data_IF_722139376211
#
_entry.id   IF_722139376211
#
_cell.length_a   1.000
_cell.length_b   1.000
_cell.length_c   1.000
_cell.angle_alpha   90.00
_cell.angle_beta   90.00
_cell.angle_gamma   90.00
#
_symmetry.space_group_name_H-M   'P 1'
#
loop_
_entity.id
_entity.type
_entity.pdbx_description
1 polymer ?
#
# COMPACT_ATOMS: atom_id res chain seq x y z
N UNK A 1 9.97 12.63 8.43
CA UNK A 1 8.37 13.30 9.21
C UNK A 1 7.21 12.56 9.23
N UNK A 2 6.42 12.19 10.14
CA UNK A 2 5.06 11.42 9.38
C UNK A 2 4.21 12.01 8.51
N UNK A 3 4.03 11.02 7.86
CA UNK A 3 2.58 11.14 7.04
C UNK A 3 2.06 12.05 7.31
N UNK A 4 1.22 13.47 6.84
CA UNK A 4 -0.23 14.10 7.25
C UNK A 4 -1.17 13.86 6.59
N UNK A 5 -2.26 13.22 7.33
CA UNK A 5 -3.69 12.97 6.80
C UNK A 5 -4.47 13.56 7.65
N UNK A 6 -6.02 13.58 7.38
CA UNK A 6 -7.03 13.88 7.76
C UNK A 6 -8.50 13.06 7.66
N UNK A 7 -8.20 12.00 6.93
CA UNK A 7 -9.44 10.93 6.54
C UNK A 7 -8.91 9.76 7.73
N UNK A 8 -10.25 8.83 8.19
CA UNK A 8 -9.77 8.30 9.00
C UNK A 8 -8.66 7.19 8.41
N UNK A 9 -7.78 7.21 9.67
CA UNK A 9 -5.86 6.02 9.22
C UNK A 9 -6.76 4.44 8.56
N UNK A 10 -8.08 3.72 9.13
CA UNK A 10 -8.25 2.56 8.73
C UNK A 10 -8.75 2.74 7.59
N UNK A 11 -9.50 3.84 7.14
CA UNK A 11 -9.77 4.08 5.57
C UNK A 11 -8.75 3.83 4.99
N UNK A 12 -7.59 4.40 5.03
CA UNK A 12 -6.77 4.77 4.35
C UNK A 12 -5.73 3.64 3.81
N UNK A 13 -5.86 3.00 5.18
CA UNK A 13 -4.80 1.05 5.13
C UNK A 13 -5.66 0.36 4.54
N UNK A 14 -7.37 0.44 5.04
CA UNK A 14 -8.21 -0.65 3.77
C UNK A 14 -7.95 0.12 2.31
N UNK A 15 -8.28 1.14 1.75
CA UNK A 15 -8.05 1.77 0.15
C UNK A 15 -6.50 0.54 0.00
N UNK A 16 -5.41 1.43 0.81
CA UNK A 16 -4.36 0.66 0.55
C UNK A 16 -4.07 -0.75 0.23
N UNK A 17 -4.41 -1.37 1.23
CA UNK A 17 -4.89 -3.01 1.04
C UNK A 17 -5.44 -3.57 -0.32
N UNK A 18 -5.94 -2.51 -0.90
CA UNK A 18 -7.13 -3.42 -1.83
C UNK A 18 -5.92 -2.66 -3.07
N UNK A 19 -5.09 -1.84 -2.95
CA UNK A 19 -4.32 -1.18 -4.02
C UNK A 19 -3.48 -2.39 -4.08
N UNK A 20 -2.37 -2.79 -3.33
CA UNK A 20 -1.58 -3.78 -2.66
C UNK A 20 -2.10 -5.24 -3.12
N UNK A 21 -2.96 -5.76 -2.88
CA UNK A 21 -3.52 -7.06 -3.72
C UNK A 21 -3.77 -6.66 -5.24
N UNK A 22 -3.81 -5.90 -5.73
CA UNK A 22 -3.77 -5.01 -7.45
C UNK A 22 -2.08 -5.88 -7.71
N UNK A 23 -0.73 -5.65 -6.91
CA UNK A 23 0.33 -5.52 -7.32
C UNK A 23 0.70 -7.25 -7.30
N UNK A 24 1.18 -7.42 -8.15
CA UNK A 24 2.03 -8.64 -8.29
C UNK A 24 3.04 -8.97 -7.58
N UNK A 25 3.21 -10.37 -6.78
CA UNK A 25 3.76 -10.70 -4.98
C UNK A 25 3.94 -9.39 -4.76
N UNK A 26 3.50 -8.10 -4.29
CA UNK A 26 3.22 -7.38 -3.04
C UNK A 26 4.08 -8.19 -1.82
N UNK A 27 3.21 -9.17 -1.29
CA UNK A 27 3.79 -10.39 -0.28
C UNK A 27 5.20 -10.24 -0.37
N UNK A 28 5.99 -10.29 -1.22
CA UNK A 28 7.22 -10.88 -0.75
C UNK A 28 8.00 -9.57 -0.04
N UNK A 29 7.71 -8.46 -0.03
CA UNK A 29 7.58 -7.48 0.72
C UNK A 29 7.91 -7.42 2.39
N UNK A 30 7.52 -8.91 2.70
CA UNK A 30 6.88 -9.36 3.98
C UNK A 30 7.88 -10.49 4.25
N UNK A 31 8.50 -10.65 3.59
CA UNK A 31 9.65 -12.25 3.53
C UNK A 31 8.53 -13.18 3.01
N UNK A 32 7.43 -13.29 2.88
CA UNK A 32 6.53 -14.36 2.75
C UNK A 32 6.97 -14.93 1.45
N UNK A 33 6.85 -16.59 1.44
CA UNK A 33 6.95 -16.95 0.23
C UNK A 33 5.74 -17.13 -0.57
N UNK A 34 5.82 -17.47 -1.65
CA UNK A 34 4.67 -17.82 -2.87
C UNK A 34 3.52 -19.09 -2.20
N UNK A 35 3.89 -19.89 -1.99
CA UNK A 35 3.40 -21.41 -1.09
C UNK A 35 2.62 -21.13 -0.12
N UNK A 36 3.31 -19.86 0.94
CA UNK A 36 2.44 -19.37 2.09
C UNK A 36 1.34 -18.43 1.52
N UNK A 37 1.49 -17.84 0.56
CA UNK A 37 0.01 -16.59 -0.05
C UNK A 37 -0.57 -17.49 -0.87
N UNK A 38 -0.16 -18.49 -1.53
CA UNK A 38 -1.43 -19.37 -2.02
C UNK A 38 -2.09 -19.92 -1.05
N UNK A 39 -1.44 -20.57 -0.21
CA UNK A 39 -2.38 -21.04 0.97
C UNK A 39 -3.34 -20.57 1.91
N UNK A 40 -3.50 -19.32 1.68
CA UNK A 40 -4.01 -17.95 2.69
C UNK A 40 -5.48 -18.06 1.55
N UNK A 41 -6.62 -17.79 2.50
CA UNK A 41 -8.00 -17.39 2.05
C UNK A 41 -7.64 -15.82 1.85
N UNK A 42 -8.90 -15.84 1.01
CA UNK A 42 -8.74 -13.94 0.30
C UNK A 42 -8.94 -13.42 1.63
N UNK A 43 -9.58 -13.64 2.58
CA UNK A 43 -9.29 -12.69 4.00
C UNK A 43 -8.22 -12.50 4.45
N UNK A 44 -7.33 -13.77 4.98
CA UNK A 44 -6.39 -13.68 5.31
C UNK A 44 -5.17 -13.16 4.27
N UNK A 45 -5.07 -13.12 3.59
CA UNK A 45 -4.30 -12.33 2.05
C UNK A 45 -4.85 -10.59 2.55
N UNK A 46 -5.95 -10.45 2.51
CA UNK A 46 -6.29 -8.72 2.83
C UNK A 46 -5.99 -8.55 4.27
N UNK A 47 -5.97 -9.52 5.18
CA UNK A 47 -5.03 -8.98 6.62
C UNK A 47 -3.74 -8.88 6.61
N UNK A 48 -2.88 -9.58 5.55
CA UNK A 48 -1.66 -9.57 5.36
C UNK A 48 -1.56 -8.26 4.70
N UNK A 49 -2.13 -8.29 3.75
CA UNK A 49 -1.77 -6.77 2.82
C UNK A 49 -2.19 -5.18 3.80
N UNK A 50 -3.15 -5.75 4.76
CA UNK A 50 -3.55 -4.31 6.15
C UNK A 50 -2.02 -4.39 6.51
N UNK A 51 -1.46 -5.33 6.71
CA UNK A 51 -0.28 -5.09 7.60
C UNK A 51 0.62 -4.43 7.13
N UNK A 52 1.19 -4.79 5.80
CA UNK A 52 1.69 -4.21 4.82
C UNK A 52 1.46 -2.72 4.53
N UNK A 53 0.50 -2.46 4.19
CA UNK A 53 -0.34 -1.15 4.26
C UNK A 53 0.47 -0.58 5.28
N UNK A 54 0.35 -0.94 6.78
CA UNK A 54 0.60 -0.14 7.75
C UNK A 54 2.50 0.23 8.11
N UNK A 55 2.97 -0.94 7.46
CA UNK A 55 4.37 -0.78 7.38
C UNK A 55 4.77 0.11 6.55
N UNK A 56 4.07 0.39 5.14
CA UNK A 56 4.50 1.30 4.50
C UNK A 56 3.80 2.32 4.39
N UNK A 57 3.06 2.81 4.80
CA UNK A 57 2.74 3.87 5.14
C UNK A 57 3.39 4.79 6.58
N UNK A 58 4.53 3.81 7.57
CA UNK A 58 5.37 4.71 8.48
C UNK A 58 6.35 5.08 7.48
N UNK A 59 6.76 3.74 6.08
CA UNK A 59 8.02 4.03 5.77
C UNK A 59 7.46 5.25 4.81
N UNK A 60 6.82 5.09 4.23
CA UNK A 60 6.58 6.23 3.25
C UNK A 60 6.95 8.03 3.70
N UNK A 61 6.31 7.69 5.04
CA UNK A 61 7.12 9.27 5.94
C UNK A 61 8.08 9.03 5.83
N UNK A 62 8.91 8.40 6.02
CA UNK A 62 10.88 8.33 5.66
C UNK A 62 10.89 9.04 4.37
N UNK A 63 10.45 7.86 3.32
CA UNK A 63 11.23 7.38 1.84
C UNK A 63 10.53 7.61 1.10
N UNK A 64 9.77 8.52 0.10
CA UNK A 64 8.86 8.56 -0.70
C UNK A 64 8.69 7.79 -1.37
N UNK A 65 9.19 6.75 -1.56
CA UNK A 65 9.32 5.74 -2.93
C UNK A 65 9.84 4.35 -2.32
N UNK A 66 8.52 3.43 -2.28
CA UNK A 66 8.80 2.39 -1.93
C UNK A 66 9.05 1.18 -2.98
N UNK A 67 9.69 -0.02 -3.10
CA UNK A 67 9.27 -0.73 -4.47
C UNK A 67 8.34 -1.80 -3.15
N UNK A 68 7.49 -2.54 -3.77
CA UNK A 68 6.69 -3.68 -3.52
C UNK A 68 6.56 -4.92 -4.39
N UNK A 69 7.07 -6.39 -4.26
CA UNK A 69 6.86 -6.96 -5.12
C UNK A 69 7.56 -6.70 -6.36
N UNK A 70 6.43 -6.74 -7.30
CA UNK A 70 6.98 -6.07 -8.75
C UNK A 70 6.48 -4.36 -9.09
N UNK A 71 5.98 -4.06 -8.17
CA UNK A 71 5.53 -2.57 -8.39
C UNK A 71 6.17 -1.40 -7.59
N UNK A 72 5.41 -0.35 -6.99
CA UNK A 72 6.04 0.48 -6.23
C UNK A 72 5.19 1.33 -5.96
N UNK A 73 5.17 2.55 -4.74
CA UNK A 73 4.23 3.22 -4.04
C UNK A 73 5.07 4.26 -4.04
N UNK A 74 4.64 5.79 -4.43
CA UNK A 74 5.04 7.03 -4.31
C UNK A 74 4.54 7.39 -3.45
N UNK A 75 4.96 8.25 -2.50
CA UNK A 75 4.12 9.61 -1.36
C UNK A 75 4.27 10.65 -2.16
N UNK A 76 3.33 11.25 -2.86
CA UNK A 76 2.72 13.09 -3.20
C UNK A 76 2.57 13.83 -1.81
N UNK A 77 3.87 14.19 -1.38
CA UNK A 77 3.15 15.66 -0.28
C UNK A 77 2.54 16.78 -0.41
N UNK A 78 2.54 17.31 -1.97
CA UNK A 78 2.45 18.17 -2.55
C UNK A 78 0.33 17.87 -2.79
N UNK A 79 0.14 17.14 -3.28
CA UNK A 79 -1.31 16.87 -3.18
C UNK A 79 -1.80 15.42 -2.04
N UNK A 80 -1.02 15.03 -1.49
CA UNK A 80 -1.54 14.15 -0.21
C UNK A 80 -1.87 13.10 -0.56
N UNK A 81 -1.39 12.43 -1.65
CA UNK A 81 -1.82 10.66 -1.71
C UNK A 81 -0.43 9.95 -1.81
N UNK A 82 -1.42 8.32 -2.10
CA UNK A 82 -0.08 7.47 -2.57
C UNK A 82 -0.56 7.10 -3.68
N UNK A 83 0.50 6.99 -4.83
CA UNK A 83 0.20 6.46 -6.03
C UNK A 83 0.55 5.00 -6.22
N UNK A 84 0.17 4.09 -6.43
CA UNK A 84 0.85 2.60 -6.80
C UNK A 84 0.85 2.64 -7.87
N UNK A 85 2.18 2.24 -8.52
CA UNK A 85 2.41 2.04 -9.96
C UNK A 85 2.90 0.41 -10.10
N UNK A 86 2.57 -0.47 -11.22
CA UNK A 86 2.64 -1.24 -11.75
C UNK A 86 2.90 -1.59 -13.30
N UNK A 87 4.22 -1.88 -14.14
CA UNK A 87 4.22 -1.48 -15.08
C UNK A 87 4.31 -0.48 -15.97
N UNK A 88 4.61 0.32 -15.06
CA UNK A 88 4.69 2.20 -15.32
C UNK A 88 3.57 2.70 -16.01
N UNK A 89 2.37 1.96 -15.28
CA UNK A 89 1.08 2.50 -14.91
C UNK A 89 0.45 2.61 -13.49
N UNK A 90 -0.65 3.88 -13.28
CA UNK A 90 -0.80 3.67 -11.67
C UNK A 90 -2.26 3.11 -11.87
N UNK A 91 -2.20 1.97 -10.88
CA UNK A 91 -2.84 1.51 -10.84
C UNK A 91 -3.95 1.34 -9.90
N UNK A 92 -3.64 2.11 -8.99
CA UNK A 92 -4.19 2.70 -7.92
C UNK A 92 -3.74 4.52 -7.17
N UNK A 93 -4.66 5.18 -7.02
CA UNK A 93 -4.60 6.26 -6.13
C UNK A 93 -5.25 6.55 -4.71
N UNK A 94 -4.31 6.89 -3.88
CA UNK A 94 -5.33 6.71 -2.22
C UNK A 94 -4.72 7.90 -1.62
N UNK A 95 -5.95 8.76 -1.88
CA UNK A 95 -6.20 10.18 -1.04
C UNK A 95 -5.96 9.76 0.85
N UNK A 96 -5.05 11.11 0.76
CA UNK A 96 -5.10 11.07 2.73
C UNK A 96 -6.07 12.29 3.34
N UNK A 97 -6.33 12.42 2.51
CA UNK A 97 -7.46 14.26 2.64
C UNK A 97 -9.00 13.43 2.60
N UNK A 98 -9.80 13.54 3.49
CA UNK A 98 -11.46 14.11 3.24
C UNK A 98 -11.75 14.78 1.67
N UNK A 99 -12.12 14.40 0.82
CA UNK A 99 -12.97 15.39 -0.62
C UNK A 99 -13.96 15.99 -0.11
N UNK A 100 -13.68 17.42 0.42
CA UNK A 100 -14.89 18.50 0.63
C UNK A 100 -15.92 18.41 -0.26
#
# INVERSE_FOLDING_TARGET
MAVSFTRPYKAILDDMSEALIRIPNAYVSLDMEQVDWEGLTPEEQKEVMEALADDLFYGLGKERLQFIGDGSIHYDRDFGHFEFMFNNETVATVGLKEEE
#
